data_IF_037781484473
#
_entry.id   IF_037781484473
#
_cell.length_a   1.000
_cell.length_b   1.000
_cell.length_c   1.000
_cell.angle_alpha   90.00
_cell.angle_beta   90.00
_cell.angle_gamma   90.00
#
_symmetry.space_group_name_H-M   'P 1'
#
loop_
_entity.id
_entity.type
_entity.pdbx_description
1 polymer ?
#
# COMPACT_ATOMS: atom_id res chain seq x y z
N UNK A 1 -0.27 7.91 42.64
CA UNK A 1 -0.48 6.58 41.91
C UNK A 1 -0.73 7.29 40.48
N UNK A 2 0.07 7.31 39.78
CA UNK A 2 0.12 7.85 38.38
C UNK A 2 0.82 7.34 37.32
N UNK A 3 1.64 6.71 37.76
CA UNK A 3 2.39 5.89 36.87
C UNK A 3 2.34 4.94 35.94
N UNK A 4 1.49 4.15 36.11
CA UNK A 4 1.09 2.50 35.19
C UNK A 4 -0.08 3.15 34.01
N UNK A 5 -0.73 4.47 34.22
CA UNK A 5 -1.61 4.83 33.08
C UNK A 5 -0.67 5.23 32.06
N UNK A 6 0.17 6.32 32.13
CA UNK A 6 1.14 6.39 30.54
C UNK A 6 1.43 5.65 30.01
N UNK A 7 2.19 4.84 31.15
CA UNK A 7 2.68 3.28 30.20
C UNK A 7 1.90 2.54 30.06
N UNK A 8 0.84 2.34 29.96
CA UNK A 8 -0.72 1.35 29.24
C UNK A 8 -0.31 2.28 28.00
N UNK A 9 -1.16 3.78 27.94
CA UNK A 9 -1.34 4.65 26.77
C UNK A 9 0.17 4.14 25.80
N UNK A 10 1.40 4.69 26.17
CA UNK A 10 2.45 4.18 25.56
C UNK A 10 2.46 3.23 24.64
N UNK A 11 2.17 2.11 25.49
CA UNK A 11 2.25 0.76 24.93
C UNK A 11 1.33 0.10 24.42
N UNK A 12 -0.59 0.91 24.44
CA UNK A 12 -1.38 0.68 23.76
C UNK A 12 -0.87 1.61 22.16
N UNK A 13 -0.52 2.86 22.22
CA UNK A 13 0.10 3.40 20.86
C UNK A 13 1.41 2.77 20.15
N UNK A 14 2.27 2.06 20.81
CA UNK A 14 3.10 1.25 19.89
C UNK A 14 2.25 0.26 19.61
N UNK A 15 1.56 -0.95 20.31
CA UNK A 15 0.77 -2.16 19.59
C UNK A 15 0.41 -1.64 18.49
N UNK A 16 -0.62 -0.23 18.57
CA UNK A 16 -1.42 0.43 17.40
C UNK A 16 -0.51 0.27 16.39
N UNK A 17 0.48 0.75 16.69
CA UNK A 17 1.63 1.12 15.13
C UNK A 17 2.37 0.06 14.89
N UNK A 18 2.24 -1.41 15.52
CA UNK A 18 3.19 -2.18 15.08
C UNK A 18 1.76 -3.10 14.56
N UNK A 19 0.74 -3.06 14.79
CA UNK A 19 -0.12 -3.99 14.20
C UNK A 19 -0.72 -3.51 12.75
N UNK A 20 -1.28 -1.80 12.90
CA UNK A 20 -1.18 -0.91 11.55
C UNK A 20 -0.32 -1.01 10.74
N UNK A 21 0.76 -1.08 11.25
CA UNK A 21 2.13 -1.31 10.27
C UNK A 21 2.39 -2.61 9.17
N UNK A 22 2.07 -3.46 10.17
CA UNK A 22 2.38 -4.99 9.93
C UNK A 22 0.65 -5.01 8.50
N UNK A 23 -0.43 -5.05 8.61
CA UNK A 23 -1.94 -4.77 8.13
C UNK A 23 -1.38 -4.11 6.72
N UNK A 24 -0.76 -2.83 6.66
CA UNK A 24 -0.30 -1.77 5.67
C UNK A 24 1.06 -2.58 5.18
N UNK A 25 2.11 -3.46 5.89
CA UNK A 25 3.07 -3.67 5.21
C UNK A 25 2.30 -5.15 4.27
N UNK A 26 1.76 -6.05 4.73
CA UNK A 26 0.86 -7.25 3.91
C UNK A 26 0.30 -6.79 3.54
N UNK A 27 -0.69 -5.59 3.44
CA UNK A 27 -1.24 -4.94 1.99
C UNK A 27 -0.77 -4.84 0.91
N UNK A 28 0.42 -4.06 1.44
CA UNK A 28 1.47 -3.74 0.30
C UNK A 28 1.89 -4.98 -0.52
N UNK A 29 2.27 -6.11 0.20
CA UNK A 29 2.86 -7.08 -0.80
C UNK A 29 1.59 -7.77 -1.68
N UNK A 30 0.72 -7.86 -0.93
CA UNK A 30 -0.80 -8.18 -1.91
C UNK A 30 -0.74 -7.45 -2.86
N UNK A 31 -0.98 -6.79 -2.90
CA UNK A 31 -1.36 -5.45 -4.11
C UNK A 31 -0.07 -5.51 -5.20
N UNK A 32 0.98 -5.42 -4.66
CA UNK A 32 2.53 -5.74 -5.76
C UNK A 32 2.24 -7.24 -6.17
N UNK A 33 1.99 -7.70 -5.51
CA UNK A 33 1.83 -9.40 -5.98
C UNK A 33 0.54 -9.10 -7.45
N UNK A 34 -0.30 -8.74 -6.84
CA UNK A 34 -1.65 -9.14 -8.13
C UNK A 34 -1.12 -7.66 -8.94
N UNK A 35 -0.23 -6.99 -9.18
CA UNK A 35 -0.36 -5.68 -9.97
C UNK A 35 0.76 -6.53 -10.71
N UNK A 36 1.50 -6.89 -10.64
CA UNK A 36 2.48 -7.30 -11.02
C UNK A 36 1.80 -8.34 -12.32
N UNK A 37 0.92 -9.48 -12.03
CA UNK A 37 0.16 -10.39 -12.63
C UNK A 37 -0.10 -9.59 -13.59
N UNK A 38 -0.25 -8.82 -13.93
CA UNK A 38 -1.01 -7.23 -15.19
C UNK A 38 -0.02 -6.93 -15.99
N UNK A 39 1.23 -7.00 -15.35
CA UNK A 39 2.92 -6.38 -15.82
C UNK A 39 2.60 -7.45 -17.23
N UNK A 40 2.57 -8.58 -16.90
CA UNK A 40 2.44 -9.42 -17.76
C UNK A 40 1.78 -9.76 -19.06
N UNK A 41 0.14 -9.76 -18.81
CA UNK A 41 -0.84 -9.64 -19.04
C UNK A 41 -0.86 -8.96 -20.51
N UNK A 42 -0.46 -9.64 -21.93
CA UNK A 42 -0.50 -9.16 -23.51
C UNK A 42 -2.37 -9.81 -23.79
N UNK A 43 -3.17 -9.13 -23.48
CA UNK A 43 -4.74 -9.21 -23.58
C UNK A 43 -4.82 -9.24 -25.84
N UNK A 44 -5.53 -10.03 -26.41
CA UNK A 44 -5.58 -9.20 -28.13
C UNK A 44 -6.61 -8.25 -27.75
N UNK A 45 -5.47 -6.99 -28.68
CA UNK A 45 -6.48 -6.19 -28.84
C UNK A 45 -5.49 -4.40 -28.10
N UNK A 46 -4.69 -4.60 -28.14
CA UNK A 46 -3.74 -3.92 -27.02
C UNK A 46 -3.31 -2.73 -27.97
N UNK A 47 -4.21 -1.66 -28.55
CA UNK A 47 -3.55 -0.33 -29.51
C UNK A 47 -4.00 0.38 -28.35
N UNK A 48 -3.21 0.01 -27.29
CA UNK A 48 -2.53 1.71 -26.42
C UNK A 48 -3.09 1.64 -25.47
N UNK A 49 -4.58 1.51 -24.65
CA UNK A 49 -5.34 0.93 -23.47
C UNK A 49 -4.77 0.00 -22.71
N UNK A 50 -4.19 -1.18 -23.40
CA UNK A 50 -3.37 -1.94 -22.51
C UNK A 50 -2.16 -1.45 -21.88
N UNK A 51 -1.17 -0.46 -22.62
CA UNK A 51 -0.55 0.41 -22.25
C UNK A 51 -0.24 1.33 -21.01
N UNK A 52 -1.18 1.93 -20.91
CA UNK A 52 -1.79 2.33 -19.66
C UNK A 52 -1.89 2.25 -18.78
N UNK A 53 -2.90 0.97 -18.64
CA UNK A 53 -2.54 -0.20 -17.35
C UNK A 53 -1.57 -0.72 -17.20
N UNK A 54 -0.85 -1.19 -18.16
CA UNK A 54 0.86 -1.94 -17.67
C UNK A 54 1.51 -1.25 -17.10
N UNK A 55 1.61 0.77 -17.43
CA UNK A 55 2.40 1.17 -17.16
C UNK A 55 2.49 1.56 -15.89
N UNK A 56 0.69 1.79 -15.50
CA UNK A 56 0.10 1.74 -14.14
C UNK A 56 0.52 0.95 -13.14
N UNK A 57 0.19 -0.45 -13.59
CA UNK A 57 0.55 -1.48 -12.68
C UNK A 57 1.88 -1.60 -12.30
N UNK A 58 3.15 -1.63 -13.07
CA UNK A 58 4.75 -1.41 -12.78
C UNK A 58 4.81 -0.53 -11.51
N UNK A 59 4.00 0.81 -11.66
CA UNK A 59 4.26 1.65 -11.15
C UNK A 59 3.89 1.61 -9.42
N UNK A 60 2.21 0.95 -9.70
CA UNK A 60 1.78 0.15 -7.91
C UNK A 60 2.89 -0.69 -7.75
N UNK A 61 3.01 -1.23 -8.16
CA UNK A 61 4.31 -2.70 -8.12
C UNK A 61 5.09 -2.52 -7.05
N UNK A 62 6.14 -1.37 -8.38
CA UNK A 62 7.45 -0.82 -7.50
C UNK A 62 7.01 -0.02 -6.38
N UNK A 63 6.16 1.01 -5.87
CA UNK A 63 5.93 1.82 -4.61
C UNK A 63 5.10 0.80 -3.61
N UNK A 64 4.16 -0.29 -3.72
CA UNK A 64 4.23 -0.82 -2.70
C UNK A 64 5.17 -1.86 -2.50
N UNK A 65 6.31 -2.84 -3.21
CA UNK A 65 6.94 -3.41 -2.80
C UNK A 65 8.18 -2.30 -2.02
N UNK A 66 8.49 -0.93 -2.05
CA UNK A 66 9.15 -0.68 -1.80
C UNK A 66 8.71 0.20 -0.35
N UNK A 67 7.31 -0.01 -0.06
CA UNK A 67 6.86 0.72 0.91
C UNK A 67 6.50 -0.68 1.79
N UNK A 68 6.16 -2.15 1.56
CA UNK A 68 6.32 -3.30 2.56
C UNK A 68 7.78 -3.36 2.53
N UNK A 69 8.80 -3.23 2.10
CA UNK A 69 10.61 -3.56 2.49
C UNK A 69 10.54 -2.58 3.51
N UNK A 70 9.79 -1.12 3.58
CA UNK A 70 10.19 -0.16 4.23
C UNK A 70 9.88 -0.02 5.73
N UNK A 71 8.32 -1.18 5.52
CA UNK A 71 7.86 -1.19 6.99
C UNK A 71 7.97 -2.48 7.51
N UNK A 72 8.61 -3.56 6.43
CA UNK A 72 9.35 -4.23 7.34
C UNK A 72 11.27 -4.26 8.11
N UNK A 73 11.66 -3.48 7.52
CA UNK A 73 13.11 -3.18 8.03
C UNK A 73 12.82 -3.04 9.36
N UNK A 74 12.52 -3.69 10.31
CA UNK A 74 12.41 -2.37 11.60
C UNK A 74 13.64 -1.38 12.23
N UNK A 75 14.70 -1.30 11.52
CA UNK A 75 16.03 -0.36 11.75
C UNK A 75 15.60 0.84 11.23
N UNK A 76 15.63 1.65 12.75
CA UNK A 76 15.20 3.59 12.82
C UNK A 76 15.03 3.85 11.39
N UNK A 77 13.41 3.81 11.12
CA UNK A 77 13.20 4.37 9.68
C UNK A 77 12.76 5.71 10.67
N UNK A 78 12.81 7.07 9.95
CA UNK A 78 12.46 8.33 10.35
C UNK A 78 10.90 8.77 10.33
N UNK A 79 9.92 8.79 10.93
CA UNK A 79 8.30 8.56 10.83
C UNK A 79 8.05 9.73 9.28
N UNK A 80 9.31 10.76 9.59
CA UNK A 80 8.62 11.95 8.47
C UNK A 80 8.74 10.88 7.02
N UNK A 81 9.65 10.66 6.90
CA UNK A 81 9.65 9.38 5.22
C UNK A 81 9.05 8.50 5.46
N UNK A 82 8.59 7.91 6.70
CA UNK A 82 7.21 6.55 6.62
C UNK A 82 6.42 7.37 5.69
N UNK A 83 5.98 8.51 6.17
CA UNK A 83 4.47 9.04 5.99
C UNK A 83 4.39 9.42 4.90
N UNK A 84 5.73 10.27 4.07
CA UNK A 84 6.14 10.41 2.62
C UNK A 84 5.65 9.24 2.16
N UNK A 85 6.51 8.07 2.72
CA UNK A 85 6.12 7.15 1.69
C UNK A 85 4.74 6.41 1.88
N UNK A 86 4.49 6.17 2.59
CA UNK A 86 2.91 5.61 2.50
C UNK A 86 1.83 6.30 2.46
N UNK A 87 1.86 7.78 2.24
CA UNK A 87 1.06 8.86 1.34
C UNK A 87 1.09 8.68 -0.21
N UNK A 88 2.64 8.56 -0.39
CA UNK A 88 2.77 8.26 -1.91
C UNK A 88 2.21 6.93 -2.67
N UNK A 89 2.41 5.82 -1.54
CA UNK A 89 1.92 4.18 -1.63
C UNK A 89 0.72 4.70 -1.61
N UNK A 90 -0.42 5.35 -0.65
CA UNK A 90 -2.02 5.41 -0.89
C UNK A 90 -2.55 6.31 -2.55
N UNK A 91 -1.70 7.20 -2.43
CA UNK A 91 -2.24 7.75 -3.98
C UNK A 91 -1.55 7.24 -5.25
N UNK A 92 -1.10 6.23 -5.43
CA UNK A 92 -0.53 5.42 -6.19
C UNK A 92 -1.49 4.01 -6.65
N UNK A 93 -1.68 3.35 -5.25
CA UNK A 93 -2.57 2.57 -5.17
C UNK A 93 -4.48 2.91 -5.33
N UNK A 94 -4.76 4.23 -5.19
CA UNK A 94 -5.70 4.73 -5.98
C UNK A 94 -6.51 4.91 -7.18
N UNK A 95 -4.89 5.83 -7.50
CA UNK A 95 -5.36 5.73 -9.53
C UNK A 95 -5.16 4.80 -10.12
N UNK A 96 -4.33 3.43 -9.75
CA UNK A 96 -4.26 2.32 -10.22
C UNK A 96 -5.52 1.81 -10.19
N UNK A 97 -6.24 1.88 -8.95
CA UNK A 97 -7.53 1.32 -9.06
C UNK A 97 -8.43 1.74 -10.05
N UNK A 98 -8.82 2.92 -9.88
CA UNK A 98 -9.21 3.72 -11.47
C UNK A 98 -8.68 3.23 -12.45
N UNK A 99 -7.92 3.51 -13.19
CA UNK A 99 -7.62 2.29 -13.66
C UNK A 99 -7.58 0.95 -14.17
N UNK A 100 -7.43 0.49 -13.46
CA UNK A 100 -8.24 -1.35 -13.39
C UNK A 100 -9.93 -0.92 -13.36
N UNK A 101 -10.39 -0.34 -12.59
CA UNK A 101 -12.10 -0.11 -12.86
C UNK A 101 -12.50 -0.06 -14.81
N UNK A 102 -11.09 0.67 -15.30
CA UNK A 102 -11.51 1.28 -16.72
C UNK A 102 -11.02 0.07 -17.92
N UNK A 103 -10.52 -1.84 -17.31
CA UNK A 103 -10.44 -2.63 -17.89
C UNK A 103 -10.84 -4.02 -17.51
N UNK A 104 -11.40 -4.49 -18.50
CA UNK A 104 -11.86 -5.69 -17.61
C UNK A 104 -11.28 -6.80 -17.37
N UNK A 105 -11.92 -7.42 -16.72
CA UNK A 105 -10.75 -8.69 -16.09
C UNK A 105 -9.99 -8.06 -14.78
N UNK A 106 -9.75 -6.91 -14.89
CA UNK A 106 -9.04 -6.04 -13.63
C UNK A 106 -9.48 -6.27 -12.57
N UNK A 107 -10.82 -6.42 -12.26
CA UNK A 107 -11.26 -6.13 -10.85
C UNK A 107 -10.54 -6.81 -9.65
N UNK A 108 -9.97 -7.74 -9.42
CA UNK A 108 -9.03 -8.16 -8.50
C UNK A 108 -7.99 -7.05 -8.37
N UNK A 109 -7.05 -6.84 -9.04
CA UNK A 109 -6.51 -5.20 -9.13
C UNK A 109 -7.23 -4.75 -8.75
N UNK A 110 -8.17 -4.37 -8.72
CA UNK A 110 -8.70 -2.83 -8.55
C UNK A 110 -9.14 -2.71 -6.72
N UNK A 111 -9.63 -4.19 -6.56
CA UNK A 111 -9.83 -4.80 -5.10
C UNK A 111 -8.70 -4.28 -4.26
N UNK A 112 -7.72 -5.44 -4.99
CA UNK A 112 -6.30 -5.21 -4.32
C UNK A 112 -5.55 -4.23 -3.80
N UNK A 113 -5.85 -2.98 -5.20
CA UNK A 113 -5.36 -1.34 -4.77
C UNK A 113 -6.01 -0.53 -3.73
N UNK A 114 -7.09 -0.77 -3.64
CA UNK A 114 -8.60 -0.37 -2.56
C UNK A 114 -7.86 -1.03 -1.78
N UNK A 115 -7.63 -2.11 -1.19
CA UNK A 115 -7.56 -2.66 0.13
C UNK A 115 -6.43 -2.20 0.35
N UNK A 116 -5.51 -1.99 -0.22
CA UNK A 116 -3.64 -1.37 -0.02
C UNK A 116 -4.13 -0.11 0.27
N UNK A 117 -4.66 0.91 -0.43
CA UNK A 117 -4.97 2.17 -0.27
C UNK A 117 -5.87 2.24 1.26
N UNK A 118 -6.56 1.50 1.59
CA UNK A 118 -7.29 1.90 2.96
C UNK A 118 -6.10 1.61 4.29
N UNK A 119 -5.41 0.28 3.97
CA UNK A 119 -4.46 0.01 5.20
C UNK A 119 -3.42 0.98 5.07
N UNK A 120 -2.89 1.41 4.03
CA UNK A 120 -2.05 2.63 3.98
C UNK A 120 -2.69 4.47 4.81
N UNK A 121 -4.14 4.28 4.87
CA UNK A 121 -4.81 5.17 5.10
C UNK A 121 -5.00 5.10 6.92
N UNK A 122 -5.29 3.78 6.95
CA UNK A 122 -5.11 3.36 8.56
C UNK A 122 -3.92 4.23 9.17
N UNK A 123 -2.87 3.32 8.67
CA UNK A 123 -1.59 3.53 9.49
C UNK A 123 -1.04 5.18 9.18
N UNK A 124 -1.54 5.53 8.35
CA UNK A 124 -1.18 7.24 8.37
C UNK A 124 -2.16 7.85 9.91
N UNK A 125 -2.81 7.53 9.95
CA UNK A 125 -3.50 7.93 11.11
C UNK A 125 -3.07 7.66 12.38
N UNK A 126 -2.27 6.48 12.40
CA UNK A 126 -1.15 6.09 13.69
C UNK A 126 -0.43 7.15 13.63
N UNK A 127 0.49 7.37 12.88
CA UNK A 127 1.52 8.18 12.75
C UNK A 127 1.49 9.78 12.48
N UNK A 128 0.43 10.23 12.58
CA UNK A 128 -0.30 11.75 12.96
C UNK A 128 -0.05 12.77 12.00
#
# INVERSE_FOLDING_TARGET
MTSTAWHAEDRQDLVAFLEEGFACAQACADCARVCAGRVSFAGPGDAGVGHEMRRQAVLCTEVCDATCAMLSEQAHQDEYSMRIQVEWCRAMCMECAHVCDAHPGAEECAAACRACARACTDFLAILG
#
